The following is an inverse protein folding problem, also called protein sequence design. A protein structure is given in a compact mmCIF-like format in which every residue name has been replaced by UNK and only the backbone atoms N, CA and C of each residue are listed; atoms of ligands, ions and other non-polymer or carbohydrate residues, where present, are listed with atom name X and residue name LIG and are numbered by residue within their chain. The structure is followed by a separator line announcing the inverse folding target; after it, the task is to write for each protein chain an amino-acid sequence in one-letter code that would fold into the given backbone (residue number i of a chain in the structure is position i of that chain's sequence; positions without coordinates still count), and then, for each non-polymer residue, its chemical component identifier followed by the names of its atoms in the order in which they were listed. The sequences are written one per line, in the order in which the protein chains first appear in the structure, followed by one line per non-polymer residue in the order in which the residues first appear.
data_IF_250150655681
#
_entry.id   IF_250150655681
#
_cell.length_a   1.000
_cell.length_b   1.000
_cell.length_c   1.000
_cell.angle_alpha   90.00
_cell.angle_beta   90.00
_cell.angle_gamma   90.00
#
_symmetry.space_group_name_H-M   'P 1'
#
loop_
_entity.id
_entity.type
_entity.pdbx_description
1 polymer ?
#
# COMPACT_ATOMS: atom_id res chain seq x y z
N UNK A 1 23.01 -19.59 -17.53
CA UNK A 1 22.08 -18.08 -18.66
C UNK A 1 22.32 -17.59 -17.11
N UNK A 2 22.33 -16.22 -16.65
CA UNK A 2 22.61 -16.26 -15.24
C UNK A 2 20.92 -15.41 -14.99
N UNK A 3 20.09 -16.19 -14.28
CA UNK A 3 18.58 -15.84 -14.05
C UNK A 3 18.57 -14.60 -13.18
N UNK A 4 19.26 -14.41 -12.29
CA UNK A 4 19.42 -13.30 -11.35
C UNK A 4 20.11 -11.90 -12.03
N UNK A 5 21.02 -11.58 -12.87
CA UNK A 5 21.86 -11.12 -13.96
C UNK A 5 20.86 -10.29 -14.78
N UNK A 6 19.69 -11.62 -15.19
CA UNK A 6 18.53 -10.99 -16.59
C UNK A 6 17.79 -10.19 -15.61
N UNK A 7 16.97 -10.25 -14.33
CA UNK A 7 16.10 -10.05 -13.42
C UNK A 7 16.49 -8.45 -13.66
N UNK A 8 18.16 -8.45 -12.56
CA UNK A 8 18.37 -6.94 -12.75
C UNK A 8 18.26 -6.44 -13.54
N UNK A 9 18.80 -6.70 -14.94
CA UNK A 9 18.55 -6.21 -16.13
C UNK A 9 17.54 -5.99 -16.78
N UNK A 10 16.53 -6.37 -16.49
CA UNK A 10 14.72 -5.97 -16.48
C UNK A 10 14.75 -4.80 -15.72
N UNK A 11 14.83 -4.82 -14.63
CA UNK A 11 14.47 -4.03 -13.20
C UNK A 11 15.25 -3.17 -13.54
N UNK A 12 16.10 -2.75 -13.93
CA UNK A 12 17.19 -1.41 -14.25
C UNK A 12 16.93 -0.83 -15.34
N UNK A 13 16.09 -1.15 -16.32
CA UNK A 13 15.51 -0.17 -17.79
C UNK A 13 14.46 0.50 -17.26
N UNK A 14 14.87 1.90 -17.67
CA UNK A 14 13.66 3.20 -17.75
C UNK A 14 14.18 3.12 -19.67
N UNK A 15 12.82 2.61 -19.93
CA UNK A 15 12.21 2.83 -21.76
C UNK A 15 12.31 4.51 -21.85
N UNK A 16 12.72 4.62 -22.54
CA UNK A 16 13.01 6.70 -23.13
C UNK A 16 11.66 6.86 -24.13
N UNK A 17 10.83 6.11 -24.29
CA UNK A 17 10.04 6.47 -24.99
C UNK A 17 8.59 7.45 -24.01
N UNK A 18 8.97 8.73 -25.16
CA UNK A 18 7.61 9.56 -24.67
C UNK A 18 6.55 9.52 -25.27
N UNK A 19 5.60 7.97 -25.60
CA UNK A 19 4.27 7.37 -25.62
C UNK A 19 4.02 7.65 -24.80
N UNK A 20 2.49 7.72 -24.47
CA UNK A 20 1.23 8.14 -23.45
C UNK A 20 1.13 6.34 -23.50
N UNK A 21 1.89 5.47 -22.73
CA UNK A 21 1.75 4.17 -22.50
C UNK A 21 2.30 4.30 -21.00
N UNK A 22 1.48 2.97 -20.46
CA UNK A 22 2.31 2.49 -19.20
C UNK A 22 3.54 1.65 -19.65
N UNK A 23 4.23 2.92 -17.97
CA UNK A 23 5.78 2.30 -18.41
C UNK A 23 6.14 1.30 -17.70
N UNK A 24 7.23 0.20 -18.09
CA UNK A 24 6.98 -1.41 -18.31
C UNK A 24 7.04 -1.66 -16.60
N UNK A 25 8.17 -0.45 -16.17
CA UNK A 25 8.64 -0.54 -14.65
C UNK A 25 7.36 0.08 -13.86
N UNK A 26 6.40 0.60 -14.33
CA UNK A 26 4.97 0.35 -13.37
C UNK A 26 4.31 -0.98 -13.29
N UNK A 27 4.32 -1.39 -14.45
CA UNK A 27 3.74 -2.83 -14.35
C UNK A 27 4.70 -4.01 -13.38
N UNK A 28 6.06 -3.40 -13.61
CA UNK A 28 6.76 -4.57 -12.95
C UNK A 28 6.50 -4.01 -11.53
N UNK A 29 6.49 -2.97 -11.11
CA UNK A 29 6.00 -2.58 -9.80
C UNK A 29 4.94 -3.06 -9.14
N UNK A 30 3.64 -2.87 -10.06
CA UNK A 30 2.57 -4.03 -9.38
C UNK A 30 2.28 -5.03 -9.38
N UNK A 31 3.36 -5.85 -9.66
CA UNK A 31 3.45 -7.30 -9.70
C UNK A 31 3.25 -7.61 -8.45
N UNK A 32 3.76 -7.32 -7.12
CA UNK A 32 3.49 -7.75 -5.83
C UNK A 32 2.51 -6.80 -5.37
N UNK A 33 1.31 -6.12 -5.83
CA UNK A 33 0.59 -5.93 -5.13
C UNK A 33 -0.36 -7.03 -5.80
N UNK A 34 -0.53 -7.05 -7.32
CA UNK A 34 -1.37 -8.11 -7.60
C UNK A 34 -1.39 -9.60 -7.00
N UNK A 35 0.05 -10.05 -6.60
CA UNK A 35 0.16 -11.27 -5.90
C UNK A 35 -0.41 -11.23 -4.67
N UNK A 36 -0.18 -10.31 -3.90
CA UNK A 36 -0.83 -9.83 -2.65
C UNK A 36 -2.72 -10.51 -2.36
N UNK A 37 -3.08 -9.42 -3.93
CA UNK A 37 -4.30 -9.64 -3.94
C UNK A 37 -4.98 -11.27 -4.10
N UNK A 38 -3.81 -12.12 -5.32
CA UNK A 38 -4.12 -13.82 -5.51
C UNK A 38 -4.12 -14.11 -4.25
N UNK A 39 -3.36 -13.92 -3.35
CA UNK A 39 -2.97 -14.90 -2.12
C UNK A 39 -3.82 -14.91 -0.91
N UNK A 40 -4.16 -13.55 -1.00
CA UNK A 40 -4.90 -13.46 0.40
C UNK A 40 -5.94 -13.21 0.17
N UNK A 41 -6.69 -12.32 -0.85
CA UNK A 41 -8.43 -12.29 -0.93
C UNK A 41 -8.92 -13.25 -1.68
N UNK A 42 -8.59 -13.55 -2.65
CA UNK A 42 -9.23 -14.57 -3.94
C UNK A 42 -9.67 -16.14 -2.65
N UNK A 43 -8.84 -16.48 -1.55
CA UNK A 43 -8.96 -17.70 -0.66
C UNK A 43 -10.20 -17.45 0.27
N UNK A 44 -10.30 -16.13 -0.04
CA UNK A 44 -11.17 -15.50 1.49
C UNK A 44 -12.58 -15.57 0.76
N UNK A 45 -12.88 -15.24 -0.21
CA UNK A 45 -13.97 -15.32 -1.22
C UNK A 45 -14.25 -16.02 -2.67
N UNK A 46 -13.49 -17.60 -1.86
CA UNK A 46 -13.43 -18.76 -3.25
C UNK A 46 -13.53 -18.54 -4.36
N UNK A 47 -12.32 -17.29 -5.00
CA UNK A 47 -12.36 -17.14 -6.36
C UNK A 47 -11.26 -17.98 -6.69
N UNK A 48 -11.53 -18.93 -7.76
CA UNK A 48 -10.42 -19.74 -8.02
C UNK A 48 -9.77 -19.34 -9.16
N UNK A 49 -8.57 -20.03 -9.48
CA UNK A 49 -7.50 -19.66 -10.28
C UNK A 49 -7.56 -19.28 -11.34
N UNK A 50 -8.90 -19.46 -12.23
CA UNK A 50 -9.22 -19.13 -13.84
C UNK A 50 -10.22 -17.98 -13.59
N UNK A 51 -11.33 -17.85 -12.08
CA UNK A 51 -11.66 -16.50 -12.27
C UNK A 51 -11.00 -15.57 -12.17
N UNK A 52 -9.61 -15.99 -11.46
CA UNK A 52 -8.66 -14.83 -11.10
C UNK A 52 -7.89 -13.99 -12.26
N UNK A 53 -7.63 -15.20 -13.17
CA UNK A 53 -7.11 -14.85 -14.34
C UNK A 53 -8.46 -13.90 -15.60
N UNK A 54 -9.23 -13.63 -14.84
CA UNK A 54 -10.61 -13.62 -16.04
C UNK A 54 -10.79 -11.89 -15.19
N UNK A 55 -10.67 -11.96 -13.95
CA UNK A 55 -10.28 -10.91 -13.38
C UNK A 55 -8.97 -9.65 -13.74
N UNK A 56 -7.97 -10.59 -13.81
CA UNK A 56 -6.99 -9.81 -13.72
C UNK A 56 -6.66 -8.82 -14.59
N UNK A 57 -6.89 -9.11 -16.19
CA UNK A 57 -6.81 -7.64 -16.86
C UNK A 57 -7.23 -6.60 -16.04
N UNK A 58 -8.51 -6.26 -15.65
CA UNK A 58 -8.96 -4.66 -15.12
C UNK A 58 -8.14 -4.41 -13.76
N UNK A 59 -8.22 -5.41 -13.24
CA UNK A 59 -7.06 -5.23 -11.57
C UNK A 59 -5.72 -4.98 -11.58
N UNK A 60 -5.21 -5.45 -13.11
CA UNK A 60 -3.73 -5.20 -13.59
C UNK A 60 -4.04 -3.72 -13.78
N UNK A 61 -4.56 -3.39 -14.72
CA UNK A 61 -4.74 -2.08 -15.28
C UNK A 61 -5.04 -1.00 -14.91
N UNK A 62 -5.83 -1.09 -13.33
CA UNK A 62 -6.17 0.03 -12.07
C UNK A 62 -4.68 -0.37 -11.60
N UNK A 63 -3.82 -0.91 -11.10
CA UNK A 63 -3.08 -0.74 -10.41
C UNK A 63 -1.43 -0.41 -11.17
N UNK A 64 -1.31 -0.44 -12.17
CA UNK A 64 -0.55 -0.04 -13.34
C UNK A 64 -0.58 1.52 -13.38
N UNK A 65 -1.95 2.29 -13.46
CA UNK A 65 -2.00 3.40 -13.59
C UNK A 65 -2.23 4.29 -12.17
N UNK A 66 -2.12 3.30 -11.03
CA UNK A 66 -1.79 4.01 -9.66
C UNK A 66 -0.14 4.01 -9.77
N UNK A 67 0.89 2.77 -10.07
CA UNK A 67 2.19 2.89 -10.36
C UNK A 67 2.68 4.23 -11.34
N UNK A 68 1.67 4.15 -12.17
CA UNK A 68 2.22 5.52 -13.48
C UNK A 68 2.18 6.74 -12.69
N UNK A 69 1.41 6.57 -11.63
CA UNK A 69 1.11 8.58 -10.97
C UNK A 69 2.02 8.39 -10.11
N UNK A 70 2.74 7.36 -8.98
CA UNK A 70 3.73 7.63 -8.56
C UNK A 70 5.19 7.72 -9.32
N UNK A 71 5.19 7.37 -10.28
CA UNK A 71 6.29 7.43 -11.21
C UNK A 71 6.65 8.88 -11.64
N UNK A 72 5.30 9.25 -12.31
CA UNK A 72 5.12 10.88 -12.70
C UNK A 72 5.31 11.45 -11.60
N UNK A 73 4.67 11.69 -10.37
CA UNK A 73 4.77 12.25 -9.46
C UNK A 73 6.50 12.50 -8.91
N UNK A 74 7.07 10.92 -8.91
CA UNK A 74 8.94 11.15 -8.39
C UNK A 74 9.86 11.87 -9.47
N UNK A 75 8.99 12.01 -11.01
CA UNK A 75 10.23 12.62 -11.87
C UNK A 75 9.70 14.02 -12.13
N UNK A 76 8.37 14.68 -11.06
CA UNK A 76 8.41 16.09 -11.16
C UNK A 76 8.60 16.86 -9.93
N UNK A 77 8.33 15.59 -9.05
CA UNK A 77 9.15 16.14 -7.45
C UNK A 77 9.66 17.50 -6.77
N UNK A 78 10.83 18.12 -8.69
CA UNK A 78 11.96 19.14 -8.53
C UNK A 78 11.22 20.78 -8.71
N UNK A 79 9.57 20.45 -9.56
CA UNK A 79 9.20 21.83 -10.09
C UNK A 79 8.00 21.34 -9.98
N UNK A 80 7.09 21.35 -9.02
CA UNK A 80 5.78 20.64 -9.41
C UNK A 80 4.69 21.07 -7.55
N UNK A 81 4.59 21.80 -7.88
CA UNK A 81 3.50 22.60 -6.60
C UNK A 81 2.23 21.00 -6.18
N UNK A 82 1.98 21.30 -5.32
CA UNK A 82 0.86 20.52 -5.09
C UNK A 82 -0.39 20.37 -5.49
N UNK A 83 -0.95 21.54 -5.93
CA UNK A 83 -1.75 21.23 -6.73
C UNK A 83 -1.66 20.63 -8.38
N UNK A 84 -0.79 20.14 -8.53
CA UNK A 84 0.03 19.22 -9.73
C UNK A 84 -0.07 18.18 -9.90
N UNK A 85 0.20 17.50 -8.68
CA UNK A 85 0.23 16.51 -8.14
C UNK A 85 -1.14 15.48 -7.96
N UNK A 86 -1.82 15.89 -7.40
CA UNK A 86 -3.31 16.29 -7.39
C UNK A 86 -4.08 15.73 -9.05
N UNK A 87 -3.71 16.56 -9.58
CA UNK A 87 -4.11 16.94 -11.14
C UNK A 87 -3.75 15.22 -11.79
N UNK A 88 -2.73 14.52 -11.65
CA UNK A 88 -2.18 13.42 -11.94
C UNK A 88 -2.99 12.25 -11.91
N UNK A 89 -3.43 12.37 -10.54
CA UNK A 89 -4.02 11.28 -10.03
C UNK A 89 -5.61 11.19 -10.52
N UNK A 90 -6.20 12.81 -10.46
CA UNK A 90 -7.21 13.23 -10.70
C UNK A 90 -7.82 12.04 -12.13
N UNK A 91 -6.48 12.83 -13.10
CA UNK A 91 -6.58 12.22 -14.69
C UNK A 91 -6.34 11.00 -14.82
N UNK A 92 -6.22 10.17 -13.98
CA UNK A 92 -5.62 8.64 -13.93
C UNK A 92 -7.42 8.28 -13.25
N UNK A 93 -8.31 8.85 -12.23
CA UNK A 93 -9.49 8.59 -11.77
C UNK A 93 -10.56 8.28 -12.97
N UNK A 94 -10.32 9.63 -13.81
CA UNK A 94 -11.17 9.49 -14.97
C UNK A 94 -10.78 8.09 -15.87
N UNK A 95 -9.50 7.94 -15.70
CA UNK A 95 -9.58 6.52 -17.15
C UNK A 95 -10.38 5.59 -16.52
N UNK A 96 -9.99 5.32 -14.83
CA UNK A 96 -10.20 4.11 -14.18
C UNK A 96 -11.85 4.15 -14.43
N UNK A 97 -12.34 5.30 -14.01
CA UNK A 97 -13.70 5.61 -13.71
C UNK A 97 -14.57 5.10 -14.99
N UNK A 98 -14.09 5.74 -16.17
CA UNK A 98 -14.38 5.26 -17.30
C UNK A 98 -15.01 3.75 -17.98
N UNK A 99 -13.90 2.96 -17.28
CA UNK A 99 -13.63 1.56 -17.20
C UNK A 99 -14.65 0.53 -16.53
N UNK A 100 -14.79 1.36 -15.27
CA UNK A 100 -15.75 0.52 -14.37
C UNK A 100 -16.79 0.81 -14.64
N UNK A 101 -17.31 2.18 -15.17
CA UNK A 101 -18.63 2.26 -15.92
C UNK A 101 -19.04 1.48 -17.35
N UNK A 102 -18.21 1.40 -18.15
CA UNK A 102 -18.05 0.48 -19.05
C UNK A 102 -18.60 -1.21 -18.68
N UNK A 103 -18.31 -1.47 -17.29
CA UNK A 103 -18.07 -2.59 -16.88
C UNK A 103 -19.05 -2.82 -15.85
N UNK A 104 -20.01 -1.92 -15.76
CA UNK A 104 -21.08 -1.96 -14.86
C UNK A 104 -20.92 -2.24 -13.05
N UNK A 105 -19.54 -1.91 -13.02
CA UNK A 105 -18.34 -2.18 -11.97
C UNK A 105 -18.69 -0.79 -10.76
N UNK A 106 -19.27 0.25 -11.28
CA UNK A 106 -18.95 1.49 -10.56
C UNK A 106 -19.39 1.68 -9.41
N UNK A 107 -19.01 0.92 -7.89
CA UNK A 107 -19.29 0.98 -6.69
C UNK A 107 -18.61 1.89 -5.47
N UNK A 108 -19.45 1.88 -5.19
CA UNK A 108 -19.31 3.20 -3.75
C UNK A 108 -17.93 2.78 -3.14
N UNK A 109 -17.93 2.17 -2.83
CA UNK A 109 -16.26 1.17 -2.00
C UNK A 109 -15.27 1.70 -3.07
N UNK A 110 -15.33 1.38 -4.46
CA UNK A 110 -13.94 1.09 -5.24
C UNK A 110 -13.94 3.11 -5.37
N UNK A 111 -15.04 3.73 -5.35
CA UNK A 111 -15.02 5.53 -6.02
C UNK A 111 -14.51 5.97 -4.67
N UNK A 112 -14.75 5.65 -3.11
CA UNK A 112 -14.54 5.90 -1.99
C UNK A 112 -12.66 6.26 -1.64
N UNK A 113 -12.08 4.81 -1.94
CA UNK A 113 -10.98 4.32 -1.67
C UNK A 113 -9.90 5.54 -2.84
N UNK A 114 -10.58 5.34 -4.22
CA UNK A 114 -9.84 6.13 -5.37
C UNK A 114 -9.73 7.74 -5.08
N UNK A 115 -10.69 8.05 -3.71
CA UNK A 115 -10.95 9.37 -2.84
C UNK A 115 -9.59 9.11 -2.28
N UNK A 116 -9.45 8.11 -1.24
CA UNK A 116 -8.64 8.09 -0.31
C UNK A 116 -7.55 7.66 -0.85
N UNK A 117 -7.24 7.50 -1.83
CA UNK A 117 -5.55 7.67 -2.65
C UNK A 117 -5.30 8.82 -3.17
N UNK A 118 -6.34 9.70 -3.85
CA UNK A 118 -5.72 10.86 -3.54
C UNK A 118 -5.76 12.03 -2.26
N UNK A 119 -5.94 11.68 -1.31
CA UNK A 119 -6.27 12.34 0.13
C UNK A 119 -4.43 11.94 0.71
N UNK A 120 -4.00 10.47 0.37
CA UNK A 120 -3.12 9.95 0.89
C UNK A 120 -1.75 10.90 0.07
N UNK A 121 -2.34 11.08 -1.63
CA UNK A 121 -1.00 11.30 -2.25
C UNK A 121 -0.77 13.49 -1.53
N UNK A 122 -1.95 13.55 -1.26
CA UNK A 122 -1.85 15.07 -1.26
C UNK A 122 -1.00 15.62 0.09
N UNK A 123 -1.63 13.94 1.46
CA UNK A 123 -1.14 14.06 2.61
C UNK A 123 0.54 13.95 2.66
N UNK A 124 1.23 13.04 1.76
CA UNK A 124 2.51 12.48 1.38
C UNK A 124 3.21 13.65 1.43
N UNK A 125 2.91 14.68 -0.11
CA UNK A 125 3.36 15.76 -0.41
C UNK A 125 3.59 16.80 0.87
N UNK A 126 2.31 16.93 1.47
CA UNK A 126 2.54 17.84 3.03
C UNK A 126 3.26 17.60 3.63
N UNK A 127 3.46 16.07 4.21
CA UNK A 127 4.53 15.69 4.78
C UNK A 127 5.89 15.64 4.58
N UNK A 128 5.97 15.56 3.47
CA UNK A 128 7.40 15.85 2.98
C UNK A 128 7.77 17.36 2.79
N UNK A 129 7.13 18.01 2.54
CA UNK A 129 7.57 19.81 2.30
C UNK A 129 7.34 20.38 3.47
N UNK A 130 5.82 20.50 3.82
CA UNK A 130 5.70 21.30 5.56
C UNK A 130 6.89 20.45 6.86
N UNK A 131 7.57 21.98 7.29
CA UNK A 131 7.58 21.95 8.72
C UNK A 131 7.15 21.99 9.76
N UNK A 132 5.76 22.13 9.94
CA UNK A 132 4.99 21.82 10.29
C UNK A 132 4.04 20.99 10.19
N UNK A 133 4.67 19.52 10.67
CA UNK A 133 3.76 18.16 10.06
C UNK A 133 3.25 17.52 11.97
N UNK A 134 2.35 16.83 11.66
CA UNK A 134 1.31 16.67 13.28
C UNK A 134 1.75 14.79 13.46
N UNK A 135 1.45 14.61 14.68
CA UNK A 135 1.22 12.90 14.63
C UNK A 135 -0.49 12.76 14.20
N UNK A 136 -1.09 13.54 13.91
CA UNK A 136 -2.28 13.34 13.19
C UNK A 136 -2.04 13.26 12.14
N UNK A 137 -1.45 13.91 11.22
CA UNK A 137 -1.13 13.86 9.81
C UNK A 137 -0.56 12.46 9.60
N UNK A 138 0.66 11.84 9.94
CA UNK A 138 1.65 10.97 10.02
C UNK A 138 0.38 9.45 9.98
N UNK A 139 -0.30 9.53 11.22
CA UNK A 139 -1.12 8.25 11.32
C UNK A 139 -2.17 8.15 10.30
N UNK A 140 -3.05 10.33 9.75
CA UNK A 140 -3.84 9.46 8.33
C UNK A 140 -2.93 9.07 7.37
N UNK A 141 -1.74 9.12 7.17
CA UNK A 141 -1.12 9.43 5.98
C UNK A 141 -0.86 7.42 5.59
N UNK A 142 -0.70 6.89 7.17
CA UNK A 142 -0.45 5.28 6.70
C UNK A 142 -2.22 4.99 7.04
N UNK A 143 -2.89 5.16 7.32
CA UNK A 143 -4.57 4.64 7.16
C UNK A 143 -4.62 5.38 5.66
N UNK A 144 -4.51 6.13 5.52
CA UNK A 144 -4.18 5.67 3.89
C UNK A 144 -3.96 5.53 2.87
N UNK A 145 -2.39 4.46 2.62
CA UNK A 145 -1.54 4.64 2.22
C UNK A 145 -1.86 3.13 1.57
N UNK A 146 -2.72 2.42 2.27
CA UNK A 146 -3.13 1.04 1.39
C UNK A 146 -4.28 0.99 0.34
N UNK A 147 -4.87 2.47 0.09
CA UNK A 147 -5.74 2.94 -0.73
C UNK A 147 -5.78 1.77 -1.97
N UNK A 148 -4.57 1.75 -2.37
CA UNK A 148 -4.49 1.42 -3.61
C UNK A 148 -4.62 -0.44 -3.81
N UNK A 149 -4.24 -1.20 -2.89
CA UNK A 149 -4.40 -2.20 -2.80
C UNK A 149 -6.21 -2.48 -2.41
N UNK A 150 -6.45 -1.77 -1.85
CA UNK A 150 -8.34 -1.56 -1.36
C UNK A 150 -9.18 -1.42 -2.49
N UNK A 151 -8.34 -0.63 -3.57
CA UNK A 151 -9.08 -0.36 -4.36
C UNK A 151 -9.42 -1.81 -5.26
N UNK A 152 -7.77 -2.72 -5.44
CA UNK A 152 -7.86 -3.86 -6.20
C UNK A 152 -8.86 -4.19 -5.22
N UNK A 153 -9.15 -4.67 -4.29
CA UNK A 153 -9.68 -5.36 -3.51
C UNK A 153 -11.55 -5.06 -3.29
N UNK A 154 -11.79 -3.98 -3.17
CA UNK A 154 -13.29 -3.65 -3.86
C UNK A 154 -13.67 -4.18 -4.77
N UNK A 155 -12.85 -3.82 -6.11
CA UNK A 155 -12.51 -4.02 -7.65
C UNK A 155 -13.13 -5.40 -7.56
N UNK A 156 -11.79 -6.65 -7.28
CA UNK A 156 -11.98 -7.78 -7.02
C UNK A 156 -13.82 -8.74 -6.53
N UNK A 157 -13.82 -8.32 -5.55
CA UNK A 157 -15.36 -7.81 -5.11
C UNK A 157 -16.86 -8.16 -6.45
N UNK A 158 -16.49 -7.01 -6.58
CA UNK A 158 -17.63 -5.91 -7.72
C UNK A 158 -17.40 -6.80 -8.75
N UNK A 159 -15.98 -7.67 -9.21
CA UNK A 159 -15.87 -8.45 -11.03
C UNK A 159 -16.72 -9.83 -10.44
N UNK A 160 -16.60 -10.52 -9.21
CA UNK A 160 -16.81 -11.42 -8.62
C UNK A 160 -17.98 -11.74 -8.78
N UNK A 161 -19.17 -10.95 -8.07
CA UNK A 161 -20.31 -10.66 -7.65
C UNK A 161 -20.55 -11.45 -6.06
N UNK A 162 -19.22 -11.32 -5.72
CA UNK A 162 -19.62 -12.03 -3.99
C UNK A 162 -20.02 -10.55 -3.05
N UNK A 163 -20.24 -11.38 -2.31
CA UNK A 163 -21.00 -10.31 -0.72
C UNK A 163 -19.84 -9.81 -0.24
N UNK A 164 -19.94 -8.18 -0.25
CA UNK A 164 -19.22 -7.10 0.57
C UNK A 164 -19.12 -7.79 1.87
N UNK A 165 -17.66 -7.72 2.78
CA UNK A 165 -17.52 -8.11 3.88
C UNK A 165 -16.95 -7.68 4.73
N UNK A 166 -17.71 -6.22 5.32
CA UNK A 166 -17.23 -5.54 6.50
C UNK A 166 -16.17 -6.01 7.42
N UNK A 167 -16.57 -6.97 7.85
CA UNK A 167 -15.64 -7.38 8.79
C UNK A 167 -14.22 -8.11 8.31
N UNK A 168 -14.01 -8.58 6.68
CA UNK A 168 -12.86 -8.59 6.34
C UNK A 168 -12.20 -7.57 6.28
N UNK A 169 -12.69 -6.35 5.69
CA UNK A 169 -12.07 -4.67 5.40
C UNK A 169 -11.60 -4.53 6.91
N UNK A 170 -12.20 -4.46 7.85
CA UNK A 170 -11.48 -4.10 9.24
C UNK A 170 -10.53 -5.19 10.19
N UNK A 171 -10.66 -6.77 10.08
CA UNK A 171 -9.29 -7.40 10.26
C UNK A 171 -8.23 -7.04 9.61
N UNK A 172 -8.06 -6.41 8.40
CA UNK A 172 -7.33 -6.87 7.21
C UNK A 172 -6.87 -5.21 7.31
N UNK A 173 -7.14 -3.90 7.72
CA UNK A 173 -6.99 -2.80 7.77
C UNK A 173 -5.54 -2.30 8.83
N UNK A 174 -5.63 -3.18 9.98
CA UNK A 174 -4.40 -3.38 10.76
C UNK A 174 -3.02 -3.93 10.18
N UNK A 175 -3.23 -4.91 9.42
CA UNK A 175 -2.09 -5.49 8.69
C UNK A 175 -1.45 -4.61 8.06
N UNK A 176 -2.34 -4.36 6.65
CA UNK A 176 -1.94 -3.22 5.91
C UNK A 176 -0.99 -2.07 6.29
N UNK A 177 -1.57 -1.59 7.78
CA UNK A 177 -0.73 -0.23 8.34
C UNK A 177 0.38 -0.97 8.85
N UNK A 178 0.64 -2.02 9.25
CA UNK A 178 1.70 -2.82 9.99
C UNK A 178 2.70 -2.97 8.57
N UNK A 179 2.38 -3.66 7.46
CA UNK A 179 2.87 -3.98 6.51
C UNK A 179 3.78 -2.60 5.57
N UNK A 180 2.78 -1.63 6.09
CA UNK A 180 3.71 -0.16 5.21
C UNK A 180 4.62 0.42 6.00
N UNK A 181 4.40 0.08 7.21
CA UNK A 181 5.43 0.16 8.82
C UNK A 181 7.20 -0.76 7.91
N UNK A 182 6.53 -2.02 7.90
CA UNK A 182 7.58 -2.99 7.50
C UNK A 182 8.51 -2.70 6.39
N UNK A 183 7.79 -2.42 5.56
CA UNK A 183 8.07 -2.14 3.93
C UNK A 183 8.72 -0.24 4.07
N UNK A 184 7.96 0.68 4.93
CA UNK A 184 9.19 1.79 5.32
C UNK A 184 10.52 1.29 6.32
N UNK A 185 10.34 0.20 6.89
CA UNK A 185 11.83 -0.12 7.46
C UNK A 185 12.78 -0.88 6.58
N UNK A 186 11.98 -1.67 5.70
CA UNK A 186 13.12 -2.42 4.77
C UNK A 186 13.41 -1.12 3.74
N UNK A 187 13.23 0.18 3.13
CA UNK A 187 13.62 0.81 2.26
C UNK A 187 13.93 2.36 3.03
N UNK A 188 13.99 2.35 4.38
CA UNK A 188 14.53 3.51 5.19
C UNK A 188 15.61 4.36 4.68
N UNK A 189 17.02 3.58 4.46
CA UNK A 189 18.03 4.48 4.14
C UNK A 189 17.48 5.09 2.41
N UNK A 190 16.85 4.46 1.73
CA UNK A 190 16.77 4.53 0.04
C UNK A 190 15.96 5.44 0.50
N UNK A 191 15.05 5.56 0.74
CA UNK A 191 13.67 6.47 0.85
C UNK A 191 14.24 7.76 1.24
N UNK A 192 14.95 8.30 2.74
CA UNK A 192 15.70 8.81 3.36
C UNK A 192 16.76 9.60 2.54
N UNK A 193 17.46 8.90 1.92
CA UNK A 193 18.68 9.15 0.53
C UNK A 193 17.65 9.92 -0.31
N UNK A 194 16.77 9.78 -1.34
CA UNK A 194 15.69 10.26 -2.00
C UNK A 194 14.67 11.18 -1.72
N UNK A 195 14.87 11.35 -0.72
CA UNK A 195 13.51 12.69 -0.12
C UNK A 195 11.87 12.15 -0.46
N UNK A 196 12.20 10.87 -0.28
CA UNK A 196 10.84 9.97 -0.56
C UNK A 196 10.10 9.71 1.14
N UNK A 197 8.75 9.83 1.23
CA UNK A 197 7.62 9.52 2.08
C UNK A 197 8.41 8.48 3.25
N UNK A 198 8.37 8.27 3.92
CA UNK A 198 8.64 7.36 4.85
C UNK A 198 7.85 7.43 6.41
N UNK A 199 7.47 6.56 7.04
CA UNK A 199 6.61 7.06 8.33
C UNK A 199 7.64 6.74 9.63
N UNK A 200 8.75 6.40 9.70
CA UNK A 200 10.02 6.50 10.61
C UNK A 200 10.56 7.88 10.34
N UNK A 201 10.74 7.76 8.97
CA UNK A 201 11.32 9.22 9.36
C UNK A 201 10.94 10.44 9.64
N UNK A 202 9.09 10.58 9.49
CA UNK A 202 8.35 11.27 9.76
C UNK A 202 8.18 11.38 11.45
N UNK A 203 8.43 10.11 12.23
CA UNK A 203 8.60 10.12 13.93
C UNK A 203 9.42 10.39 14.21
N UNK A 204 10.61 10.52 13.26
CA UNK A 204 11.93 11.15 13.04
C UNK A 204 11.66 12.58 13.49
N UNK A 205 11.23 13.16 12.19
CA UNK A 205 10.58 14.76 12.39
C UNK A 205 10.13 15.04 13.66
N UNK A 206 9.18 14.47 14.13
CA UNK A 206 8.29 14.80 15.22
C UNK A 206 9.39 14.42 16.80
N UNK A 207 9.60 13.96 17.09
CA UNK A 207 9.95 13.58 18.14
C UNK A 207 11.59 12.77 18.14
N UNK A 208 12.50 13.18 16.86
CA UNK A 208 13.66 12.51 17.25
C UNK A 208 14.36 11.59 17.72
N UNK A 209 15.60 11.58 18.87
CA UNK A 209 15.67 10.20 19.15
C UNK A 209 14.97 9.42 19.64
N UNK A 210 13.66 9.66 20.20
CA UNK A 210 12.75 8.88 20.41
C UNK A 210 11.58 8.43 19.64
N UNK A 211 12.02 8.64 18.59
CA UNK A 211 10.79 8.24 17.59
C UNK A 211 10.16 6.61 17.09
N UNK A 212 11.32 5.70 18.10
CA UNK A 212 10.83 4.47 17.66
C UNK A 212 10.10 3.89 19.12
N UNK A 213 10.14 5.11 20.34
CA UNK A 213 9.20 4.66 20.98
C UNK A 213 7.94 4.98 20.95
N UNK A 214 7.88 6.10 20.17
CA UNK A 214 6.26 6.78 19.93
C UNK A 214 5.84 5.46 18.62
N UNK A 215 6.64 4.96 17.81
CA UNK A 215 5.95 4.01 16.47
C UNK A 215 5.72 2.96 17.40
N UNK A 216 6.81 2.30 18.48
CA UNK A 216 6.21 0.97 18.65
C UNK A 216 4.98 1.36 19.66
N UNK A 217 4.42 2.39 19.92
CA UNK A 217 3.42 2.56 20.94
C UNK A 217 2.31 2.56 19.72
N UNK A 218 2.18 3.04 18.54
CA UNK A 218 1.54 2.86 17.43
C UNK A 218 1.50 1.55 16.94
N UNK A 219 2.34 0.57 16.34
CA UNK A 219 2.44 -0.80 16.29
C UNK A 219 1.63 -1.61 17.53
N UNK A 220 1.69 -1.00 18.69
CA UNK A 220 1.28 -2.29 19.42
C UNK A 220 -0.44 -1.64 19.35
N UNK A 221 -0.70 -0.34 19.17
CA UNK A 221 -2.35 0.10 19.21
C UNK A 221 -3.20 -0.86 17.52
N UNK A 222 -2.30 -1.00 16.49
CA UNK A 222 -2.58 -1.82 15.28
C UNK A 222 -2.71 -3.19 15.76
N UNK A 223 -1.60 -3.47 16.56
CA UNK A 223 -1.90 -4.80 17.10
C UNK A 223 -3.15 -5.49 17.58
N UNK A 224 -3.35 -4.38 18.88
CA UNK A 224 -4.26 -4.65 20.02
C UNK A 224 -5.59 -4.38 19.26
N UNK A 225 -5.52 -3.16 17.80
CA UNK A 225 -6.62 -3.32 17.13
C UNK A 225 -7.11 -4.56 16.40
N UNK A 226 -6.16 -5.16 15.95
CA UNK A 226 -6.32 -6.59 15.31
C UNK A 226 -6.69 -7.69 16.06
N UNK A 227 -6.76 -7.46 17.61
CA UNK A 227 -6.84 -8.27 18.37
C UNK A 227 -8.38 -8.38 18.37
N UNK A 228 -8.50 -6.90 18.81
CA UNK A 228 -9.67 -6.51 18.78
C UNK A 228 -11.32 -6.85 17.90
N UNK A 229 -10.57 -6.81 16.24
CA UNK A 229 -11.75 -6.90 15.51
C UNK A 229 -11.67 -8.80 14.91
N UNK A 230 -10.50 -9.19 15.31
CA UNK A 230 -10.81 -10.97 15.44
C UNK A 230 -12.05 -10.77 16.10
N UNK A 231 -12.08 -10.89 17.31
CA UNK A 231 -13.44 -11.42 18.31
C UNK A 231 -14.45 -11.13 17.18
N UNK A 232 -14.46 -9.94 16.42
CA UNK A 232 -16.08 -10.36 15.75
C UNK A 232 -16.26 -11.37 14.72
N UNK A 233 -15.04 -12.20 13.95
CA UNK A 233 -15.40 -13.10 13.39
C UNK A 233 -15.71 -14.65 13.72
N UNK A 234 -16.16 -15.36 13.07
CA UNK A 234 -16.31 -16.59 13.32
C UNK A 234 -15.07 -17.45 14.24
N UNK A 235 -15.79 -18.32 14.98
CA UNK A 235 -14.29 -19.28 15.71
C UNK A 235 -13.22 -19.97 14.86
N UNK A 236 -13.90 -20.61 13.63
CA UNK A 236 -13.13 -20.94 12.41
C UNK A 236 -12.37 -19.85 11.94
N UNK A 237 -12.95 -18.61 11.79
CA UNK A 237 -12.15 -17.44 11.02
C UNK A 237 -11.25 -17.08 12.20
N UNK A 238 -11.42 -17.34 13.36
CA UNK A 238 -10.62 -16.65 14.16
C UNK A 238 -9.27 -17.24 14.39
N UNK A 239 -9.88 -19.09 13.99
CA UNK A 239 -8.60 -19.75 14.02
C UNK A 239 -7.45 -19.04 12.47
N UNK A 240 -7.66 -19.44 11.74
CA UNK A 240 -7.38 -18.77 10.62
C UNK A 240 -6.62 -17.95 10.50
N UNK A 241 -7.35 -16.53 10.76
CA UNK A 241 -6.58 -15.20 10.91
C UNK A 241 -5.58 -14.99 12.48
N UNK A 242 -5.74 -15.89 13.54
CA UNK A 242 -4.66 -15.89 14.31
C UNK A 242 -3.65 -16.70 13.89
N UNK A 243 -3.53 -17.68 13.21
CA UNK A 243 -2.30 -18.55 12.54
C UNK A 243 -1.84 -17.75 11.68
N UNK A 244 -2.66 -17.12 10.58
CA UNK A 244 -1.78 -15.79 9.72
C UNK A 244 -1.31 -14.44 10.18
N UNK A 245 -1.93 -14.08 11.69
CA UNK A 245 -1.04 -12.81 12.43
C UNK A 245 0.31 -13.65 13.13
N UNK A 246 0.41 -14.25 13.75
CA UNK A 246 1.55 -14.91 14.51
C UNK A 246 2.40 -15.52 13.65
N UNK A 247 2.14 -15.71 12.33
CA UNK A 247 3.14 -15.73 10.97
C UNK A 247 3.99 -14.75 10.58
N UNK A 248 2.78 -13.88 10.51
CA UNK A 248 3.33 -12.58 10.68
C UNK A 248 4.47 -11.71 11.36
N UNK A 249 4.35 -12.14 12.53
CA UNK A 249 5.04 -11.53 14.11
C UNK A 249 6.18 -12.60 13.74
N UNK A 250 6.41 -13.61 13.41
CA UNK A 250 7.48 -14.50 13.19
C UNK A 250 8.05 -14.41 12.35
N UNK A 251 7.76 -13.54 11.09
CA UNK A 251 9.01 -14.03 10.14
C UNK A 251 8.46 -12.54 9.55
N UNK A 252 7.82 -11.65 9.57
CA UNK A 252 7.74 -10.13 8.67
C UNK A 252 7.87 -9.42 9.95
N UNK A 253 7.36 -9.63 11.10
CA UNK A 253 7.50 -8.55 12.22
C UNK A 253 8.55 -8.67 13.23
N UNK A 254 9.57 -9.20 13.06
CA UNK A 254 10.59 -9.87 14.06
C UNK A 254 10.94 -8.82 15.19
N UNK A 255 11.53 -7.60 14.37
CA UNK A 255 12.11 -6.40 15.25
C UNK A 255 10.73 -5.63 15.48
N UNK A 256 9.88 -5.69 15.37
CA UNK A 256 8.42 -4.93 15.94
C UNK A 256 8.81 -5.07 17.60
N UNK A 257 8.73 -6.07 17.88
CA UNK A 257 8.50 -6.33 19.08
C UNK A 257 9.15 -5.84 20.60
N UNK A 258 10.05 -4.87 20.22
CA UNK A 258 10.32 -3.74 21.25
C UNK A 258 11.08 -2.88 20.13
N UNK A 259 10.50 -1.55 20.96
CA UNK A 259 10.97 -0.22 20.57
C UNK A 259 12.81 -0.02 20.10
N UNK A 260 13.59 -0.94 21.06
CA UNK A 260 14.98 -1.10 20.41
C UNK A 260 15.48 -1.87 19.20
N UNK A 261 14.74 -2.68 19.50
CA UNK A 261 14.27 -3.75 17.91
C UNK A 261 14.36 -2.56 16.34
N UNK A 262 13.15 -1.67 16.83
CA UNK A 262 13.04 -0.89 15.34
C UNK A 262 14.24 -0.25 15.69
N UNK A 263 14.99 0.81 16.84
CA UNK A 263 15.92 1.45 16.43
C UNK A 263 17.04 0.79 15.71
N UNK A 264 17.57 -0.67 16.01
CA UNK A 264 18.32 -1.47 15.77
C UNK A 264 18.29 -1.55 14.01
N UNK A 265 17.04 -1.98 13.73
CA UNK A 265 16.21 -2.48 12.14
C UNK A 265 16.57 -0.83 11.28
N UNK A 266 16.46 -0.21 11.81
CA UNK A 266 16.51 1.28 11.36
C UNK A 266 18.32 1.56 11.10
N UNK A 267 19.12 1.47 11.96
CA UNK A 267 20.33 1.81 11.85
C UNK A 267 21.24 0.81 11.27
N UNK A 268 21.03 -0.13 11.09
CA UNK A 268 21.15 -1.57 10.87
C UNK A 268 21.23 -1.84 9.48
N UNK A 269 20.22 -1.87 8.89
CA UNK A 269 19.04 -2.72 8.00
C UNK A 269 18.48 -3.67 8.72
N UNK A 270 17.40 -4.04 8.07
CA UNK A 270 16.37 -5.33 7.87
C UNK A 270 17.07 -6.42 7.08
#
# INVERSE_FOLDING_TARGET
MDLQANLERFKSKHPISRNHYISYRSIYKATPSLKFIFKHYCPIYHISLDEFFEYYPLLAFIEYLVYETDAEMESNQKDSSPSSQSSLWDSKKIIIRSFLQEFDLEAPSILNQMDNLGKYIQLESKLLTSENITLEDVIRASELRSSDELILHCTLIAMSGKPYRDEIFEIMSPIHILLEFHDDFLSYQEDRAAGNYNTYWMFQKLYGEEAHHYLKAEIDRYSKLFEATLKGLSEQEQEIYSAKWSRLWQNVFPYFSSAELLRQAVLEGV
#
